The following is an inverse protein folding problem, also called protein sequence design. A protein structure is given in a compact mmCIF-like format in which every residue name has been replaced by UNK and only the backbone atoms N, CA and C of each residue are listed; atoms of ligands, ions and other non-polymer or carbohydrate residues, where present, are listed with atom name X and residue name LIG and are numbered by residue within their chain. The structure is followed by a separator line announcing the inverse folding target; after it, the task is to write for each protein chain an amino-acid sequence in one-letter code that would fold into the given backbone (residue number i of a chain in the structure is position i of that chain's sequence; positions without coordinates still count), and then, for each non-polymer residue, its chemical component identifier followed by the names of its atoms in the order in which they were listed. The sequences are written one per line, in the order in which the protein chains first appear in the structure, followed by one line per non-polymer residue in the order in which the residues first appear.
data_IF_108134286002
#
_entry.id   IF_108134286002
#
_cell.length_a   1.000
_cell.length_b   1.000
_cell.length_c   1.000
_cell.angle_alpha   90.00
_cell.angle_beta   90.00
_cell.angle_gamma   90.00
#
_symmetry.space_group_name_H-M   'P 1'
#
loop_
_entity.id
_entity.type
_entity.pdbx_description
1 polymer ?
#
# COMPACT_ATOMS: atom_id res chain seq x y z
N UNK A 1 25.03 16.27 5.26
CA UNK A 1 24.26 15.83 5.93
C UNK A 1 24.14 14.29 5.50
N UNK A 2 23.71 13.44 5.98
CA UNK A 2 22.49 12.08 5.11
C UNK A 2 21.74 12.59 4.72
N UNK A 3 21.05 11.97 3.64
CA UNK A 3 20.73 11.78 2.85
C UNK A 3 19.37 11.19 3.82
N UNK A 4 18.46 12.14 3.91
CA UNK A 4 16.82 11.62 4.48
C UNK A 4 16.13 10.10 3.71
N UNK A 5 16.27 9.44 4.51
CA UNK A 5 15.53 8.09 3.94
C UNK A 5 13.98 7.71 4.46
N UNK A 6 12.95 7.76 3.93
CA UNK A 6 11.66 7.44 3.80
C UNK A 6 11.20 5.89 3.85
N UNK A 7 10.40 4.95 4.50
CA UNK A 7 9.93 4.05 4.08
C UNK A 7 8.44 4.49 3.65
N UNK A 8 8.11 4.13 2.74
CA UNK A 8 6.33 3.95 2.59
C UNK A 8 5.76 2.82 2.29
N UNK A 9 4.97 2.71 2.93
CA UNK A 9 4.32 1.12 3.21
C UNK A 9 3.10 1.22 2.66
N UNK A 10 2.58 0.26 1.63
CA UNK A 10 1.38 0.39 0.73
C UNK A 10 0.23 -0.11 1.62
N UNK A 11 -0.69 0.12 1.00
CA UNK A 11 -2.32 -1.05 1.28
C UNK A 11 -2.44 -2.13 0.85
N UNK A 12 -2.78 -3.20 1.08
CA UNK A 12 -3.04 -4.13 0.79
C UNK A 12 -3.60 -5.54 1.45
N UNK A 13 -4.27 -5.15 2.40
CA UNK A 13 -4.94 -6.01 3.63
C UNK A 13 -4.11 -7.32 3.80
N UNK A 14 -4.41 -8.70 3.87
CA UNK A 14 -3.35 -9.97 3.70
C UNK A 14 -1.99 -9.94 2.90
N UNK A 15 -2.19 -9.35 1.62
CA UNK A 15 -0.67 -8.82 1.12
C UNK A 15 0.36 -7.83 1.60
N UNK A 16 -0.13 -7.23 3.33
CA UNK A 16 1.21 -6.62 4.00
C UNK A 16 2.08 -7.95 4.61
N UNK A 17 1.43 -8.97 4.31
CA UNK A 17 2.62 -9.92 4.83
C UNK A 17 3.90 -9.74 3.94
N UNK A 18 3.83 -9.75 2.77
CA UNK A 18 4.86 -9.10 1.80
C UNK A 18 5.84 -8.33 1.85
N UNK A 19 5.32 -7.17 2.77
CA UNK A 19 5.84 -6.12 3.34
C UNK A 19 7.30 -6.51 4.54
N UNK A 20 6.53 -7.60 5.15
CA UNK A 20 7.45 -8.30 6.47
C UNK A 20 8.92 -8.76 5.73
N UNK A 21 8.84 -9.15 4.41
CA UNK A 21 10.28 -9.70 3.81
C UNK A 21 10.34 -8.96 3.28
N UNK A 22 10.14 -7.75 2.61
CA UNK A 22 10.82 -6.78 2.24
C UNK A 22 11.67 -5.56 3.77
N UNK A 23 10.92 -5.52 4.49
CA UNK A 23 11.15 -4.78 6.13
C UNK A 23 12.52 -5.20 6.55
N UNK A 24 12.88 -6.80 6.49
CA UNK A 24 13.92 -8.06 6.69
C UNK A 24 14.84 -7.83 5.66
N UNK A 25 14.62 -7.84 4.66
CA UNK A 25 15.76 -6.89 3.44
C UNK A 25 16.53 -6.02 3.73
N UNK A 26 15.20 -5.10 4.09
CA UNK A 26 16.15 -3.86 3.79
C UNK A 26 17.03 -3.85 5.74
N UNK A 27 16.36 -4.39 6.59
CA UNK A 27 17.28 -3.88 7.97
C UNK A 27 18.30 -5.47 8.55
N UNK A 28 18.57 -6.28 7.30
CA UNK A 28 19.42 -7.40 7.02
C UNK A 28 20.76 -6.11 6.44
N UNK A 29 20.44 -5.02 5.92
CA UNK A 29 21.43 -4.13 5.48
C UNK A 29 21.42 -2.55 6.28
N UNK A 30 20.93 -2.95 7.31
CA UNK A 30 21.15 -1.81 8.10
C UNK A 30 20.62 -0.83 7.79
N UNK A 31 19.52 -0.73 7.09
CA UNK A 31 18.45 0.04 6.57
C UNK A 31 17.60 1.09 7.27
N UNK A 32 17.86 1.95 7.81
CA UNK A 32 17.03 2.52 8.44
C UNK A 32 16.48 3.65 8.24
N UNK A 33 14.77 3.79 8.23
CA UNK A 33 14.14 5.14 7.97
C UNK A 33 14.17 5.87 9.09
N UNK A 34 14.76 7.43 8.71
CA UNK A 34 14.20 8.84 9.09
C UNK A 34 12.96 9.38 9.23
N UNK A 35 12.34 8.50 8.83
CA UNK A 35 10.57 8.60 8.54
C UNK A 35 9.17 7.29 7.76
N UNK A 36 8.22 7.12 8.57
CA UNK A 36 7.85 6.00 8.10
C UNK A 36 6.40 6.72 7.23
N UNK A 37 6.09 6.33 6.18
CA UNK A 37 4.06 6.58 6.18
C UNK A 37 3.74 5.50 5.43
N UNK A 38 2.23 5.19 6.13
CA UNK A 38 1.65 4.02 5.54
C UNK A 38 0.20 4.40 5.65
N UNK A 39 -0.19 3.45 4.97
CA UNK A 39 -1.49 3.50 4.40
C UNK A 39 -2.27 2.19 4.22
N UNK A 40 -2.85 2.23 5.23
CA UNK A 40 -4.30 0.74 5.71
C UNK A 40 -3.18 -0.34 6.69
N UNK A 41 -2.78 -1.76 5.78
CA UNK A 41 -1.83 -2.09 6.38
C UNK A 41 -0.62 -1.91 6.42
N UNK A 42 -0.50 -0.81 5.60
CA UNK A 42 0.94 -0.90 5.76
C UNK A 42 1.01 0.59 6.68
N UNK A 43 0.05 1.20 7.14
CA UNK A 43 0.11 2.03 8.50
C UNK A 43 0.20 1.01 9.61
N UNK A 44 -0.29 0.03 9.76
CA UNK A 44 -0.12 -1.11 10.74
C UNK A 44 1.20 -1.83 10.96
N UNK A 45 1.95 -2.08 10.31
CA UNK A 45 2.96 -2.28 10.03
C UNK A 45 4.11 -1.52 10.22
N UNK A 46 3.85 -0.03 9.61
CA UNK A 46 4.82 0.98 9.97
C UNK A 46 4.76 1.41 11.35
N UNK A 47 3.46 1.50 11.70
CA UNK A 47 3.43 1.64 12.88
C UNK A 47 4.20 0.28 14.06
N UNK A 48 3.77 -0.56 13.77
CA UNK A 48 4.76 -1.88 14.70
C UNK A 48 6.46 -1.22 14.74
N UNK A 49 6.67 -1.25 13.48
CA UNK A 49 8.10 -1.01 13.25
C UNK A 49 8.68 0.17 13.71
N UNK A 50 7.67 1.63 13.65
CA UNK A 50 8.37 2.80 14.31
C UNK A 50 8.27 2.77 15.49
N UNK A 51 7.40 1.99 17.15
CA UNK A 51 7.83 1.76 18.25
C UNK A 51 8.95 0.63 18.62
N UNK A 52 9.30 0.38 17.59
CA UNK A 52 10.58 -0.57 17.77
C UNK A 52 12.07 -0.16 17.40
N UNK A 53 12.99 -0.88 17.71
CA UNK A 53 14.45 -0.40 17.33
C UNK A 53 14.62 -1.35 15.64
N UNK A 54 15.19 -0.59 15.08
CA UNK A 54 15.23 -0.99 13.87
C UNK A 54 15.82 -2.51 13.75
N UNK A 55 15.59 -3.46 14.00
CA UNK A 55 16.71 -4.45 14.30
C UNK A 55 15.68 -5.81 13.42
N UNK A 56 16.65 -6.78 12.71
CA UNK A 56 16.20 -7.92 12.20
C UNK A 56 14.84 -8.68 13.00
N UNK A 57 15.08 -8.83 14.90
CA UNK A 57 14.62 -9.66 15.62
C UNK A 57 13.22 -8.74 15.81
N UNK A 58 13.33 -7.07 15.76
CA UNK A 58 11.93 -6.63 15.59
C UNK A 58 11.03 -7.22 14.10
N UNK A 59 11.37 -7.31 13.00
CA UNK A 59 11.03 -8.22 11.96
C UNK A 59 10.80 -9.46 12.14
N UNK A 60 11.49 -10.53 13.08
CA UNK A 60 11.07 -11.88 13.71
C UNK A 60 9.73 -11.26 14.27
N UNK A 61 9.24 -10.85 15.04
CA UNK A 61 8.60 -10.44 15.82
C UNK A 61 7.74 -9.98 15.21
N UNK A 62 7.17 -9.13 13.67
CA UNK A 62 6.34 -8.81 13.06
C UNK A 62 5.64 -10.20 12.34
N UNK A 63 6.77 -10.91 12.19
CA UNK A 63 6.69 -12.04 11.30
C UNK A 63 5.57 -13.01 11.85
N UNK A 64 6.09 -12.71 13.22
CA UNK A 64 5.52 -14.42 14.39
C UNK A 64 4.06 -13.68 13.96
N UNK A 65 3.46 -12.10 14.08
CA UNK A 65 2.24 -11.86 14.14
C UNK A 65 1.49 -11.85 13.13
N UNK A 66 2.28 -11.78 12.17
CA UNK A 66 1.25 -12.41 10.82
C UNK A 66 1.15 -13.74 10.33
N UNK A 67 2.00 -14.54 10.93
CA UNK A 67 1.88 -16.27 11.21
C UNK A 67 0.70 -16.84 11.69
N UNK A 68 0.42 -15.79 13.12
CA UNK A 68 -0.82 -16.18 13.60
C UNK A 68 -1.61 -15.16 13.52
N UNK A 69 -1.85 -14.63 12.34
CA UNK A 69 -3.01 -14.33 11.68
C UNK A 69 -3.87 -14.87 11.08
N UNK A 70 -5.48 -14.90 11.02
CA UNK A 70 -6.09 -15.85 9.88
C UNK A 70 -7.35 -15.09 9.48
N UNK A 71 -7.85 -15.22 8.94
CA UNK A 71 -9.01 -14.44 8.34
C UNK A 71 -10.26 -13.95 8.92
N UNK A 72 -10.76 -14.87 10.10
CA UNK A 72 -11.49 -14.57 10.80
C UNK A 72 -11.06 -13.76 11.81
N UNK A 73 -9.59 -13.83 12.04
CA UNK A 73 -9.35 -13.06 13.44
C UNK A 73 -9.26 -11.44 13.07
N UNK A 74 -9.36 -11.25 11.74
CA UNK A 74 -9.24 -9.69 11.02
C UNK A 74 -10.71 -9.23 10.81
N UNK A 75 -11.17 -10.48 9.96
CA UNK A 75 -12.82 -10.50 9.45
C UNK A 75 -13.42 -11.45 10.12
N UNK A 76 -13.80 -11.59 10.91
CA UNK A 76 -15.18 -12.09 11.79
C UNK A 76 -16.68 -12.23 11.55
N UNK A 77 -16.66 -13.15 11.02
CA UNK A 77 -18.57 -13.35 10.47
C UNK A 77 -19.51 -13.00 11.45
N UNK A 78 -20.35 -12.42 11.08
CA UNK A 78 -21.01 -11.52 12.12
C UNK A 78 -22.52 -11.63 11.44
N UNK A 79 -23.46 -12.16 11.16
CA UNK A 79 -24.24 -12.54 10.47
C UNK A 79 -25.56 -11.44 10.54
N UNK A 80 -25.72 -11.26 11.82
CA UNK A 80 -26.73 -10.13 12.28
C UNK A 80 -26.20 -8.57 11.72
N UNK A 81 -24.70 -8.60 11.77
CA UNK A 81 -24.15 -6.95 11.14
C UNK A 81 -23.43 -6.91 10.08
N UNK A 82 -23.44 -8.74 9.21
CA UNK A 82 -23.54 -8.58 7.55
C UNK A 82 -25.22 -8.41 7.04
N UNK A 83 -26.12 -8.66 7.29
CA UNK A 83 -27.49 -8.43 7.19
C UNK A 83 -28.01 -7.38 7.38
N UNK A 84 -27.65 -6.50 8.60
CA UNK A 84 -28.07 -5.24 8.79
C UNK A 84 -27.31 -4.21 7.97
N UNK A 85 -25.89 -4.75 7.46
CA UNK A 85 -25.18 -4.01 6.52
C UNK A 85 -25.49 -4.14 5.05
N UNK A 86 -25.80 -5.34 4.69
CA UNK A 86 -26.10 -5.48 3.38
C UNK A 86 -27.56 -4.33 2.87
N UNK A 87 -28.78 -4.99 3.82
CA UNK A 87 -29.82 -3.88 3.90
C UNK A 87 -29.62 -2.52 3.63
N UNK A 88 -28.62 -2.09 4.54
CA UNK A 88 -28.34 -0.80 4.33
C UNK A 88 -28.22 0.21 5.58
N UNK A 89 -28.87 -0.96 6.85
CA UNK A 89 -29.20 -0.31 8.47
C UNK A 89 -27.93 -0.42 8.83
N UNK A 90 -26.73 -0.90 8.21
CA UNK A 90 -25.24 -0.60 8.98
C UNK A 90 -24.61 -0.14 7.85
N UNK A 91 -23.70 0.55 7.82
CA UNK A 91 -22.30 1.75 6.59
C UNK A 91 -21.12 0.17 6.54
N UNK A 92 -21.06 -1.12 7.21
CA UNK A 92 -20.24 -2.23 6.92
C UNK A 92 -20.78 -3.11 7.44
N UNK A 93 -19.91 -4.40 7.14
CA UNK A 93 -20.65 -5.85 7.02
C UNK A 93 -19.41 -6.85 8.18
N UNK A 94 -18.59 -6.07 8.62
CA UNK A 94 -18.12 -6.48 9.86
C UNK A 94 -17.40 -5.62 10.89
N UNK A 95 -17.62 -6.20 12.05
CA UNK A 95 -17.55 -5.39 13.41
C UNK A 95 -15.74 -5.11 13.64
N UNK A 96 -15.33 -3.75 13.91
CA UNK A 96 -14.15 -2.90 14.11
C UNK A 96 -13.55 -3.82 14.99
N UNK A 97 -14.43 -4.56 16.42
CA UNK A 97 -13.53 -4.95 17.29
C UNK A 97 -12.09 -6.01 17.48
N UNK A 98 -12.48 -6.23 16.39
CA UNK A 98 -11.54 -7.43 15.84
C UNK A 98 -9.95 -6.52 15.38
N UNK A 99 -10.14 -5.65 14.40
CA UNK A 99 -9.30 -4.95 14.55
C UNK A 99 -8.80 -3.57 15.51
N UNK A 100 -9.80 -3.45 15.82
CA UNK A 100 -8.97 -2.81 17.19
C UNK A 100 -8.30 -3.25 18.22
N UNK A 101 -8.77 -4.73 18.64
CA UNK A 101 -7.31 -5.57 19.35
C UNK A 101 -6.15 -5.54 18.65
N UNK A 102 -6.08 -5.72 17.55
CA UNK A 102 -5.04 -6.16 16.45
C UNK A 102 -4.02 -4.95 16.41
N UNK A 103 -4.75 -3.84 16.25
CA UNK A 103 -3.95 -2.29 16.16
C UNK A 103 -3.26 -2.03 17.69
N UNK A 104 -4.48 -2.38 18.61
CA UNK A 104 -3.62 -1.74 20.19
C UNK A 104 -2.66 -2.75 20.13
N UNK A 105 -2.47 -4.15 19.93
CA UNK A 105 -1.38 -4.97 20.40
C UNK A 105 -0.16 -5.04 19.63
N UNK A 106 -0.50 -3.82 19.06
CA UNK A 106 0.77 -3.84 18.22
C UNK A 106 1.43 -2.51 18.06
N UNK A 107 0.22 -1.46 18.35
CA UNK A 107 1.04 0.21 18.48
C UNK A 107 1.48 0.33 19.74
N UNK A 108 2.73 0.82 20.28
CA UNK A 108 3.35 0.69 21.41
C UNK A 108 3.25 2.11 22.32
N UNK A 109 3.02 3.33 20.97
CA UNK A 109 2.84 4.65 21.71
C UNK A 109 1.20 5.41 21.54
N UNK A 110 1.06 6.49 22.54
CA UNK A 110 -0.66 6.51 22.20
C UNK A 110 -0.83 7.41 21.23
N UNK A 111 0.16 8.68 20.75
CA UNK A 111 0.14 9.25 20.16
C UNK A 111 1.27 9.02 18.74
N UNK A 112 0.72 9.38 17.83
CA UNK A 112 1.55 9.43 16.60
C UNK A 112 2.59 10.28 16.52
N UNK A 113 3.03 11.81 17.47
CA UNK A 113 4.31 11.93 17.94
C UNK A 113 5.12 11.96 18.62
N UNK A 114 4.58 10.55 19.64
CA UNK A 114 5.27 9.86 20.25
C UNK A 114 6.22 9.09 19.81
N UNK A 115 6.16 8.40 18.50
CA UNK A 115 6.56 7.52 17.78
C UNK A 115 7.92 7.89 17.82
N UNK A 116 9.14 6.42 17.77
CA UNK A 116 10.48 6.79 17.82
C UNK A 116 11.16 6.95 16.55
N UNK A 117 10.31 6.58 15.70
CA UNK A 117 10.56 7.10 14.19
C UNK A 117 9.64 8.01 13.76
N UNK A 118 9.70 9.14 13.21
CA UNK A 118 8.61 9.69 12.81
C UNK A 118 7.26 9.21 11.79
N UNK A 119 6.48 9.15 12.50
CA UNK A 119 5.31 7.76 11.58
C UNK A 119 4.24 8.87 11.25
N UNK A 120 3.67 8.67 9.94
CA UNK A 120 2.85 9.40 9.52
C UNK A 120 1.53 8.39 9.19
N UNK A 121 0.29 8.52 8.95
CA UNK A 121 -0.62 7.67 8.05
C UNK A 121 -1.49 8.13 6.89
N UNK A 122 -2.16 7.79 6.54
CA UNK A 122 -2.81 7.93 5.22
C UNK A 122 -4.22 7.55 5.66
N UNK A 123 -5.11 8.69 5.51
CA UNK A 123 -6.36 8.25 5.19
C UNK A 123 -7.71 9.26 4.64
N UNK A 124 -8.81 8.68 4.44
CA UNK A 124 -9.37 8.97 3.18
C UNK A 124 -10.61 10.20 3.99
N UNK A 125 -11.16 11.31 4.11
CA UNK A 125 -12.54 11.79 4.04
C UNK A 125 -13.52 11.57 3.64
N UNK A 126 -14.16 10.68 4.47
CA UNK A 126 -15.40 9.82 3.55
C UNK A 126 -16.27 11.11 2.73
N UNK A 127 -16.93 11.75 3.00
CA UNK A 127 -17.43 12.85 2.30
C UNK A 127 -16.56 14.05 1.24
N UNK A 128 -15.95 14.13 0.84
CA UNK A 128 -14.87 15.15 0.08
C UNK A 128 -14.20 14.21 -0.84
N UNK A 129 -13.40 13.24 -0.09
CA UNK A 129 -12.57 11.94 -1.16
C UNK A 129 -11.30 12.73 -0.40
N UNK A 130 -10.99 13.50 -0.03
CA UNK A 130 -9.91 14.30 0.45
C UNK A 130 -8.83 13.24 1.50
N UNK A 131 -7.52 13.49 0.61
CA UNK A 131 -6.61 12.74 1.30
C UNK A 131 -5.99 13.50 2.28
N UNK A 132 -6.12 12.57 3.79
CA UNK A 132 -5.39 13.54 5.04
C UNK A 132 -4.30 13.05 5.84
N UNK A 133 -2.58 13.56 5.81
CA UNK A 133 -1.51 13.10 6.38
C UNK A 133 -2.54 13.17 7.95
N UNK A 134 -2.35 12.25 8.74
CA UNK A 134 -2.29 12.02 9.86
C UNK A 134 -0.80 12.31 10.44
N UNK A 135 -0.57 13.15 11.23
CA UNK A 135 0.93 13.27 11.76
C UNK A 135 1.10 13.50 12.97
N UNK A 136 -0.36 13.74 13.84
CA UNK A 136 -0.71 13.85 15.40
C UNK A 136 -1.78 13.44 15.85
N UNK A 137 -2.34 13.14 17.48
CA UNK A 137 -2.99 12.56 17.95
C UNK A 137 -3.32 11.19 18.16
N UNK A 138 -4.24 10.72 18.30
CA UNK A 138 -4.26 9.12 19.06
C UNK A 138 -4.31 8.11 17.85
N UNK A 139 -2.85 7.31 17.99
CA UNK A 139 -1.91 6.71 16.90
C UNK A 139 -3.14 5.60 16.51
N UNK A 140 -3.70 4.99 17.58
CA UNK A 140 -4.47 3.69 17.17
C UNK A 140 -5.86 3.83 16.48
N UNK A 141 -6.33 5.27 16.81
CA UNK A 141 -7.27 5.68 15.66
C UNK A 141 -6.90 6.27 14.70
N UNK A 142 -5.86 6.78 14.25
CA UNK A 142 -5.36 7.00 13.44
C UNK A 142 -4.80 5.67 12.37
N UNK A 143 -4.27 4.92 12.52
CA UNK A 143 -4.46 3.48 12.29
C UNK A 143 -5.54 2.68 11.95
N UNK A 144 -6.27 2.60 12.77
CA UNK A 144 -7.75 2.33 12.20
C UNK A 144 -8.60 3.18 11.17
N UNK A 145 -8.32 4.13 11.17
CA UNK A 145 -9.22 5.14 10.40
C UNK A 145 -8.35 5.14 8.91
N UNK A 146 -6.98 5.11 8.70
CA UNK A 146 -6.21 4.43 7.56
C UNK A 146 -6.96 2.81 7.29
N UNK A 147 -6.78 2.16 7.77
CA UNK A 147 -7.73 0.61 7.67
C UNK A 147 -8.86 0.64 7.88
N UNK A 148 -9.55 1.86 7.86
CA UNK A 148 -11.50 1.30 7.67
C UNK A 148 -11.48 1.24 6.36
N UNK A 149 -11.36 -0.37 5.76
CA UNK A 149 -12.13 -0.45 4.08
C UNK A 149 -13.72 -0.38 4.21
N UNK A 150 -13.78 0.84 3.31
CA UNK A 150 -14.71 1.16 3.02
C UNK A 150 -16.37 -0.27 2.36
N UNK A 151 -17.54 -0.47 3.25
CA UNK A 151 -18.35 -1.32 3.45
C UNK A 151 -17.87 -2.84 3.57
N UNK A 152 -16.73 -2.48 4.57
CA UNK A 152 -16.03 -3.84 4.90
C UNK A 152 -15.98 -3.07 6.71
N UNK A 153 -15.46 -2.37 7.07
CA UNK A 153 -15.38 -1.62 8.31
C UNK A 153 -16.37 -0.48 8.52
N UNK A 154 -16.35 0.03 9.75
CA UNK A 154 -17.46 1.34 9.62
C UNK A 154 -16.17 2.17 9.79
N UNK A 155 -16.40 3.92 9.19
CA UNK A 155 -15.49 4.54 9.15
C UNK A 155 -15.31 5.27 10.90
N UNK A 156 -13.93 5.79 10.65
CA UNK A 156 -13.78 5.91 11.56
C UNK A 156 -13.49 7.60 12.10
N UNK A 157 -14.20 7.86 13.67
CA UNK A 157 -14.08 9.27 13.94
C UNK A 157 -13.16 9.95 14.32
N UNK A 158 -12.64 11.00 13.23
CA UNK A 158 -11.41 11.57 13.56
C UNK A 158 -12.09 13.43 13.26
N UNK A 159 -11.24 14.51 14.40
CA UNK A 159 -11.56 15.58 14.62
C UNK A 159 -12.93 16.44 13.82
N UNK A 160 -14.12 15.22 14.26
CA UNK A 160 -15.27 15.94 13.53
C UNK A 160 -15.62 15.31 11.99
N UNK A 161 -14.64 14.67 11.24
CA UNK A 161 -14.73 14.09 10.20
C UNK A 161 -15.27 12.63 10.12
N UNK A 162 -15.60 11.85 9.14
CA UNK A 162 -15.39 10.72 9.13
C UNK A 162 -14.64 10.19 8.37
N UNK A 163 -13.44 9.20 8.52
CA UNK A 163 -12.51 8.69 7.89
C UNK A 163 -12.75 7.43 7.31
N UNK A 164 -12.19 6.79 6.11
CA UNK A 164 -11.79 5.59 5.86
C UNK A 164 -10.53 5.20 5.46
N UNK A 165 -10.40 4.13 4.84
CA UNK A 165 -8.99 3.45 4.27
C UNK A 165 -8.43 4.63 3.41
N UNK A 166 -7.07 4.90 3.52
CA UNK A 166 -6.17 6.09 3.01
C UNK A 166 -5.73 5.45 1.39
N UNK A 167 -5.88 4.22 1.25
CA UNK A 167 -5.97 3.49 -0.24
C UNK A 167 -7.15 3.67 -1.14
N UNK A 168 -8.42 4.58 -0.60
CA UNK A 168 -9.19 5.26 -1.71
C UNK A 168 -8.44 6.65 -2.41
N UNK A 169 -7.89 7.40 -1.32
CA UNK A 169 -6.94 8.65 -1.87
C UNK A 169 -5.86 8.84 -2.68
N UNK A 170 -4.89 7.94 -1.24
CA UNK A 170 -3.38 7.20 -1.81
C UNK A 170 -3.09 6.36 -1.14
N UNK A 171 -3.19 5.28 -1.91
CA UNK A 171 -2.29 3.74 -1.16
C UNK A 171 -1.18 3.78 -1.27
N UNK A 172 -0.22 4.66 -1.65
CA UNK A 172 1.16 4.64 -1.48
C UNK A 172 2.07 6.07 -1.96
N UNK A 173 1.56 6.62 -0.38
CA UNK A 173 2.01 8.34 -0.86
C UNK A 173 3.38 8.82 -0.33
N UNK A 174 3.86 8.15 -2.18
CA UNK A 174 5.51 8.60 -1.96
C UNK A 174 5.61 10.34 -2.02
N UNK A 175 4.66 11.00 -2.81
CA UNK A 175 5.06 12.24 -2.62
C UNK A 175 4.86 13.04 -1.18
N UNK A 176 3.75 12.77 -0.38
CA UNK A 176 3.75 12.86 1.04
C UNK A 176 5.60 12.52 1.45
N UNK A 177 6.40 11.53 1.11
CA UNK A 177 7.58 11.32 1.99
C UNK A 177 8.55 12.68 1.14
N UNK A 178 8.35 13.17 -0.15
CA UNK A 178 9.01 13.90 -0.87
C UNK A 178 8.97 15.24 0.00
N UNK A 179 7.67 15.75 0.02
CA UNK A 179 7.04 16.93 0.60
C UNK A 179 7.69 16.72 1.97
N UNK A 180 7.94 15.44 2.26
CA UNK A 180 8.59 15.92 4.47
C UNK A 180 9.86 15.46 4.08
N UNK A 181 10.84 16.13 2.96
CA UNK A 181 12.11 16.10 2.65
C UNK A 181 13.31 14.83 2.64
N UNK A 182 11.95 13.88 2.11
CA UNK A 182 12.83 12.76 2.22
C UNK A 182 13.83 12.86 0.80
N UNK A 183 14.61 12.71 0.52
CA UNK A 183 15.98 12.22 -1.14
C UNK A 183 15.66 10.95 -1.43
N UNK A 184 15.62 9.68 -0.49
CA UNK A 184 15.73 8.24 -1.14
C UNK A 184 14.32 8.11 -0.44
N UNK A 185 13.43 7.33 -1.01
CA UNK A 185 12.24 6.81 -0.64
C UNK A 185 12.30 5.05 -1.09
N UNK A 186 12.39 4.31 0.07
CA UNK A 186 12.02 2.92 -0.30
C UNK A 186 10.55 2.79 -0.22
N UNK A 187 10.12 2.44 -1.05
CA UNK A 187 8.34 1.57 -1.65
C UNK A 187 8.31 0.45 -1.29
N UNK A 188 7.48 0.10 -0.74
CA UNK A 188 6.85 -1.26 0.02
C UNK A 188 5.51 -1.52 -0.53
N UNK A 189 5.61 -1.92 -2.28
CA UNK A 189 3.90 -2.21 -2.51
C UNK A 189 3.77 -4.00 -1.78
N UNK A 190 2.35 -4.01 -2.15
CA UNK A 190 1.91 -5.32 -1.51
C UNK A 190 1.80 -6.03 -2.90
N UNK A 191 1.86 -5.36 -3.97
CA UNK A 191 1.76 -5.54 -5.24
C UNK A 191 0.25 -5.81 -5.44
N UNK A 192 -0.32 -7.14 -6.46
CA UNK A 192 -1.91 -7.43 -6.88
C UNK A 192 -1.44 -9.12 -7.34
N UNK A 193 -2.69 -9.78 -7.41
CA UNK A 193 -2.85 -10.94 -8.14
C UNK A 193 -2.49 -10.85 -9.31
N UNK A 194 -2.18 -10.89 -10.19
CA UNK A 194 -1.22 -11.24 -11.77
C UNK A 194 -1.98 -12.48 -11.97
N UNK A 195 -1.70 -13.61 -11.43
CA UNK A 195 -1.65 -14.82 -11.92
C UNK A 195 -3.18 -15.63 -11.35
N UNK A 196 -4.17 -14.70 -11.82
CA UNK A 196 -5.60 -15.61 -10.90
C UNK A 196 -6.00 -16.31 -12.61
N UNK A 197 -5.96 -17.79 -12.39
CA UNK A 197 -6.40 -18.74 -13.54
C UNK A 197 -8.27 -18.33 -13.60
N UNK A 198 -8.76 -17.37 -12.94
CA UNK A 198 -10.05 -17.50 -12.99
C UNK A 198 -10.51 -15.91 -12.96
N UNK A 199 -11.19 -15.11 -13.09
CA UNK A 199 -11.50 -14.08 -11.88
C UNK A 199 -12.10 -14.04 -10.76
N UNK A 200 -12.02 -13.23 -9.80
CA UNK A 200 -12.13 -13.91 -8.26
C UNK A 200 -13.63 -14.03 -7.87
N UNK A 201 -14.44 -14.89 -7.49
CA UNK A 201 -15.85 -15.19 -7.23
C UNK A 201 -16.55 -14.30 -6.17
N UNK A 202 -17.74 -13.85 -6.16
CA UNK A 202 -18.02 -12.99 -5.09
C UNK A 202 -18.03 -11.49 -5.75
N UNK A 203 -19.42 -10.75 -5.21
CA UNK A 203 -18.84 -9.57 -5.52
C UNK A 203 -17.91 -9.11 -4.47
N UNK A 204 -17.74 -9.23 -3.26
CA UNK A 204 -16.45 -8.57 -2.78
C UNK A 204 -15.27 -9.22 -3.39
N UNK A 205 -14.99 -10.16 -3.10
CA UNK A 205 -13.87 -10.58 -4.24
C UNK A 205 -13.46 -9.51 -5.42
N UNK A 206 -14.13 -10.10 -6.39
CA UNK A 206 -14.11 -8.82 -7.36
C UNK A 206 -13.81 -7.13 -7.03
N UNK A 207 -14.70 -6.94 -6.20
CA UNK A 207 -14.99 -5.43 -5.78
C UNK A 207 -12.95 -5.30 -5.48
N UNK A 208 -12.49 -5.99 -3.86
CA UNK A 208 -11.46 -6.21 -3.78
C UNK A 208 -9.99 -6.02 -4.81
N UNK A 209 -10.19 -7.44 -5.97
CA UNK A 209 -9.49 -7.11 -7.04
C UNK A 209 -9.73 -5.91 -7.73
N UNK A 210 -11.00 -5.24 -8.57
CA UNK A 210 -10.75 -4.28 -8.84
C UNK A 210 -10.25 -3.29 -8.56
N UNK A 211 -10.30 -3.04 -6.94
CA UNK A 211 -9.44 -1.76 -6.29
C UNK A 211 -8.44 -1.89 -6.28
N UNK A 212 -7.89 -2.80 -6.38
CA UNK A 212 -6.29 -3.15 -6.49
C UNK A 212 -5.53 -3.45 -7.52
N UNK A 213 -6.03 -3.45 -8.51
CA UNK A 213 -5.95 -2.83 -10.27
C UNK A 213 -5.68 -1.18 -10.43
N UNK A 214 -6.54 -0.66 -9.75
CA UNK A 214 -6.81 0.98 -9.82
C UNK A 214 -5.63 1.10 -8.83
N UNK A 215 -5.30 1.05 -7.74
CA UNK A 215 -4.15 1.48 -7.14
C UNK A 215 -2.70 0.87 -7.38
N UNK A 216 -2.94 -0.18 -8.44
CA UNK A 216 -1.23 -0.36 -8.92
C UNK A 216 -0.91 0.24 -10.07
N UNK A 217 -1.95 1.03 -10.48
CA UNK A 217 -2.30 1.50 -11.84
C UNK A 217 -1.96 2.94 -11.55
N UNK A 218 -2.29 3.04 -10.67
CA UNK A 218 -1.97 4.48 -9.92
C UNK A 218 -1.17 5.06 -9.53
N UNK A 219 -0.14 3.74 -8.78
CA UNK A 219 1.05 3.89 -8.07
C UNK A 219 2.08 3.68 -9.44
N UNK A 220 2.20 3.05 -10.67
CA UNK A 220 3.23 3.51 -11.76
C UNK A 220 2.68 4.46 -12.51
N UNK A 221 1.79 5.52 -12.05
CA UNK A 221 1.88 7.01 -13.10
C UNK A 221 2.24 7.69 -11.64
N UNK A 222 2.57 7.61 -10.69
CA UNK A 222 2.98 8.54 -9.32
C UNK A 222 4.33 8.06 -9.23
N UNK A 223 4.83 6.58 -9.32
CA UNK A 223 6.66 7.03 -9.74
C UNK A 223 7.21 7.44 -10.72
N UNK A 224 6.71 7.18 -11.59
CA UNK A 224 6.30 7.95 -13.05
C UNK A 224 6.80 9.74 -13.31
N UNK A 225 5.99 10.35 -12.28
CA UNK A 225 5.53 11.50 -12.02
C UNK A 225 6.70 11.94 -10.88
N UNK A 226 7.00 11.48 -9.91
CA UNK A 226 8.39 11.75 -8.95
C UNK A 226 9.37 11.32 -8.85
N UNK A 227 10.13 10.59 -10.16
CA UNK A 227 11.40 10.28 -10.08
C UNK A 227 12.23 10.94 -10.83
N UNK A 228 12.00 11.91 -10.98
CA UNK A 228 13.23 12.84 -10.60
C UNK A 228 13.26 13.95 -9.50
N UNK A 229 12.75 14.17 -8.44
CA UNK A 229 12.08 14.67 -7.44
C UNK A 229 12.83 14.32 -6.09
N UNK A 230 13.30 12.81 -6.39
CA UNK A 230 13.70 12.04 -5.56
C UNK A 230 14.15 10.78 -5.68
N UNK A 231 15.55 9.48 -5.22
CA UNK A 231 15.70 8.72 -5.59
C UNK A 231 14.34 7.54 -4.82
N UNK A 232 13.92 6.78 -6.14
CA UNK A 232 12.73 6.36 -5.77
C UNK A 232 13.29 5.01 -5.73
N UNK A 233 13.51 4.25 -5.13
CA UNK A 233 13.44 2.17 -4.41
C UNK A 233 12.22 1.68 -4.57
N UNK A 234 12.00 1.08 -5.53
CA UNK A 234 10.50 0.37 -5.36
C UNK A 234 10.53 -1.21 -5.52
N UNK A 235 10.91 -1.98 -4.34
CA UNK A 235 10.86 -2.86 -4.08
C UNK A 235 9.95 -4.02 -4.80
N UNK A 236 10.24 -5.39 -5.64
CA UNK A 236 9.37 -5.97 -6.09
C UNK A 236 8.76 -6.74 -5.34
N UNK A 237 6.82 -6.78 -5.45
CA UNK A 237 6.30 -7.74 -4.87
C UNK A 237 6.34 -9.40 -5.95
N UNK A 238 6.69 -9.95 -4.80
CA UNK A 238 6.06 -11.14 -5.28
C UNK A 238 5.66 -11.44 -6.94
N UNK A 239 6.38 -11.84 -8.12
CA UNK A 239 5.26 -12.32 -9.11
C UNK A 239 5.99 -13.92 -9.76
N UNK A 240 5.14 -14.32 -10.27
CA UNK A 240 3.74 -14.39 -9.90
C UNK A 240 3.13 -14.39 -8.89
N UNK A 241 1.73 -13.72 -8.61
CA UNK A 241 1.10 -13.63 -7.55
C UNK A 241 -0.21 -14.36 -7.81
N UNK A 242 -0.81 -15.41 -7.35
CA UNK A 242 -2.03 -15.64 -7.17
C UNK A 242 -2.94 -15.76 -5.64
N UNK A 243 -2.60 -15.07 -4.85
CA UNK A 243 -3.39 -14.61 -3.51
C UNK A 243 -4.18 -13.39 -3.63
N UNK A 244 -5.34 -13.25 -3.50
CA UNK A 244 -6.16 -12.55 -2.78
C UNK A 244 -6.18 -11.65 -1.88
N UNK A 245 -6.48 -10.64 -1.59
CA UNK A 245 -6.00 -9.71 -0.67
C UNK A 245 -7.42 -10.05 1.05
N UNK A 246 -7.72 -11.14 1.43
CA UNK A 246 -8.59 -11.96 2.18
C UNK A 246 -7.74 -12.78 2.44
N UNK A 247 -7.14 -13.44 1.52
CA UNK A 247 -5.98 -14.70 2.16
C UNK A 247 -5.10 -14.74 2.51
N UNK A 248 -5.24 -14.77 4.04
CA UNK A 248 -4.10 -14.92 4.91
C UNK A 248 -3.36 -16.89 5.40
N UNK A 249 -4.05 -17.52 4.07
CA UNK A 249 -3.32 -19.25 4.20
C UNK A 249 -2.01 -19.00 3.80
N UNK A 250 -1.32 -17.90 3.01
CA UNK A 250 -0.12 -17.96 2.23
C UNK A 250 0.83 -17.39 3.07
N UNK A 251 0.61 -16.76 4.12
CA UNK A 251 1.46 -15.94 4.81
C UNK A 251 3.03 -15.89 5.00
N UNK A 252 3.02 -17.21 5.30
CA UNK A 252 4.33 -17.56 5.11
C UNK A 252 5.28 -17.79 4.04
N UNK A 253 4.68 -18.12 2.49
CA UNK A 253 4.92 -17.92 1.42
C UNK A 253 5.43 -16.77 1.34
N UNK A 254 4.86 -15.97 1.37
CA UNK A 254 4.46 -14.70 1.05
C UNK A 254 5.40 -13.60 1.60
N UNK A 255 6.29 -13.86 3.05
CA UNK A 255 7.18 -13.39 3.35
C UNK A 255 8.80 -13.74 2.83
N UNK A 256 8.82 -15.13 2.82
CA UNK A 256 9.86 -15.62 2.49
C UNK A 256 9.89 -15.17 1.04
N UNK A 257 9.46 -15.60 0.09
CA UNK A 257 9.48 -14.94 -1.30
C UNK A 257 9.57 -13.34 -1.08
N UNK A 258 8.71 -12.76 -0.71
CA UNK A 258 9.18 -10.84 -0.70
C UNK A 258 10.88 -10.60 -0.37
N UNK A 259 10.84 -11.54 1.02
CA UNK A 259 12.66 -11.59 0.91
C UNK A 259 13.77 -11.87 0.37
N UNK A 260 13.48 -13.19 -0.44
CA UNK A 260 14.20 -13.22 -1.55
C UNK A 260 14.59 -12.33 -2.18
N UNK A 261 13.31 -12.29 -2.84
CA UNK A 261 13.57 -11.07 -4.45
C UNK A 261 13.57 -9.50 -3.79
N UNK A 262 13.26 -8.82 -2.92
CA UNK A 262 13.72 -7.88 -2.21
C UNK A 262 15.36 -8.03 -2.28
N UNK A 263 15.53 -8.98 -1.69
CA UNK A 263 17.34 -8.97 -0.77
C UNK A 263 18.20 -9.12 -2.44
N UNK A 264 17.80 -9.84 -3.47
CA UNK A 264 18.34 -9.99 -4.78
C UNK A 264 17.96 -8.46 -5.63
N UNK A 265 17.04 -7.92 -5.47
CA UNK A 265 16.82 -6.25 -6.15
C UNK A 265 17.93 -5.89 -5.72
N UNK A 266 17.86 -5.76 -4.23
CA UNK A 266 18.53 -4.51 -3.28
C UNK A 266 20.42 -4.96 -3.67
N UNK A 267 20.65 -6.37 -4.08
CA UNK A 267 22.09 -6.79 -4.44
C UNK A 267 22.42 -6.11 -5.80
N UNK A 268 21.32 -5.39 -6.89
CA UNK A 268 21.55 -5.34 -7.97
C UNK A 268 21.81 -3.60 -7.57
N UNK A 269 20.49 -3.14 -7.11
CA UNK A 269 20.70 -1.73 -6.44
C UNK A 269 22.36 -1.07 -6.01
N UNK A 270 22.70 -2.11 -5.10
CA UNK A 270 23.70 -1.62 -4.06
C UNK A 270 25.28 -2.15 -5.36
N UNK A 271 25.07 -2.72 -6.31
CA UNK A 271 26.04 -2.78 -7.67
C UNK A 271 25.88 -1.67 -8.89
N UNK A 272 25.00 -0.89 -8.53
CA UNK A 272 24.79 0.29 -9.21
C UNK A 272 24.08 0.39 -10.66
N UNK A 273 24.07 -1.24 -10.83
CA UNK A 273 22.83 -1.74 -11.57
C UNK A 273 21.87 -0.80 -12.33
N UNK A 274 21.60 -0.75 -13.66
CA UNK A 274 20.38 -0.03 -13.79
C UNK A 274 19.37 -0.95 -13.93
N UNK A 275 18.67 -1.00 -12.60
CA UNK A 275 17.40 -1.68 -12.25
C UNK A 275 16.01 -1.23 -12.68
N UNK A 276 15.56 -1.86 -13.74
CA UNK A 276 14.16 -1.65 -14.04
C UNK A 276 13.06 -1.01 -12.94
N UNK A 277 12.57 -0.45 -12.83
CA UNK A 277 11.47 0.13 -11.95
C UNK A 277 10.58 -1.44 -11.85
N UNK A 278 11.31 -2.24 -10.21
CA UNK A 278 10.50 -3.59 -10.27
C UNK A 278 9.05 -3.73 -10.39
N UNK A 279 8.51 -2.97 -10.97
CA UNK A 279 6.78 -3.13 -10.95
C UNK A 279 6.28 -2.50 -12.73
N UNK A 280 5.48 -3.69 -13.50
CA UNK A 280 4.91 -3.27 -14.79
C UNK A 280 3.38 -3.89 -14.13
N UNK A 281 2.29 -3.67 -15.07
CA UNK A 281 1.24 -4.51 -15.12
C UNK A 281 1.76 -5.37 -16.68
N UNK A 282 1.92 -6.66 -16.76
CA UNK A 282 2.19 -7.56 -17.33
C UNK A 282 1.48 -8.71 -16.95
N UNK A 283 1.29 -9.44 -18.54
CA UNK A 283 0.08 -10.65 -18.55
C UNK A 283 1.08 -11.60 -18.29
N UNK A 284 0.72 -12.77 -17.32
CA UNK A 284 1.26 -13.95 -17.68
C UNK A 284 0.90 -15.30 -18.50
N UNK A 285 -0.03 -15.21 -19.24
CA UNK A 285 0.07 -15.62 -20.68
C UNK A 285 1.00 -16.60 -20.88
N UNK A 286 1.81 -17.43 -20.85
CA UNK A 286 2.69 -18.25 -21.11
C UNK A 286 2.47 -18.81 -22.27
N UNK A 287 3.08 -18.34 -23.66
CA UNK A 287 3.51 -19.46 -24.63
C UNK A 287 4.58 -20.22 -24.29
N UNK A 288 4.34 -21.48 -24.68
CA UNK A 288 5.64 -22.34 -24.09
C UNK A 288 7.01 -21.98 -25.19
N UNK A 289 7.92 -21.01 -24.24
CA UNK A 289 8.85 -21.02 -24.53
C UNK A 289 9.19 -19.34 -24.66
N UNK A 290 8.05 -18.73 -24.52
CA UNK A 290 8.45 -17.02 -24.30
C UNK A 290 8.82 -16.43 -23.61
N UNK A 291 9.99 -15.33 -23.52
CA UNK A 291 10.55 -14.32 -23.16
C UNK A 291 9.77 -13.13 -23.01
N UNK A 292 9.41 -13.29 -21.16
CA UNK A 292 8.27 -12.36 -21.10
C UNK A 292 8.71 -10.49 -22.01
N UNK A 293 7.74 -11.29 -22.71
CA UNK A 293 7.67 -9.63 -23.79
C UNK A 293 7.06 -8.44 -22.63
N UNK A 294 8.01 -7.52 -22.03
CA UNK A 294 7.41 -6.32 -21.67
C UNK A 294 6.51 -5.24 -22.61
N UNK A 295 5.52 -5.49 -22.92
CA UNK A 295 4.56 -4.38 -23.55
C UNK A 295 4.07 -3.24 -23.03
N UNK A 296 5.33 -2.12 -22.56
CA UNK A 296 4.68 -1.25 -21.55
C UNK A 296 3.73 -0.31 -22.41
N UNK A 297 2.61 -0.45 -21.82
CA UNK A 297 0.76 -0.19 -21.74
C UNK A 297 1.04 1.28 -22.43
N UNK A 298 1.08 1.97 -23.68
CA UNK A 298 1.35 3.00 -23.77
C UNK A 298 0.94 4.17 -23.22
N UNK A 299 1.71 4.71 -22.25
CA UNK A 299 0.72 6.13 -21.21
C UNK A 299 0.82 6.66 -22.81
N UNK A 300 -1.03 7.04 -23.15
CA UNK A 300 -0.51 8.10 -24.01
C UNK A 300 0.00 9.71 -23.99
N UNK A 301 0.61 10.51 -24.75
CA UNK A 301 1.65 11.70 -24.52
C UNK A 301 0.02 13.14 -23.35
N UNK A 302 0.39 13.60 -22.93
CA UNK A 302 -0.95 14.28 -22.73
C UNK A 302 -1.27 14.81 -24.51
N UNK A 303 -2.80 14.76 -24.24
CA UNK A 303 -3.18 15.49 -24.98
C UNK A 303 -2.98 16.92 -25.77
N UNK A 304 -1.84 17.31 -26.10
CA UNK A 304 -1.34 18.46 -27.14
C UNK A 304 -2.85 19.30 -27.01
N UNK A 305 -2.19 20.35 -26.35
CA UNK A 305 -3.47 21.94 -26.47
C UNK A 305 -3.97 22.12 -27.91
N UNK A 306 -5.09 21.60 -27.82
CA UNK A 306 -5.12 22.32 -29.73
C UNK A 306 -5.00 23.45 -29.92
N UNK A 307 -4.38 23.66 -30.83
CA UNK A 307 -4.22 24.81 -31.35
C UNK A 307 -5.63 25.58 -31.79
N UNK A 308 -5.89 26.72 -31.34
CA UNK A 308 -7.24 27.52 -31.58
C UNK A 308 -6.98 27.57 -32.98
N UNK A 309 -8.53 27.20 -33.95
CA UNK A 309 -8.27 27.52 -35.29
C UNK A 309 -8.27 29.23 -35.80
N UNK A 310 -7.45 29.48 -36.66
CA UNK A 310 -7.43 30.77 -37.06
C UNK A 310 -8.51 31.11 -38.00
N UNK A 311 -8.68 32.28 -37.48
CA UNK A 311 -10.39 33.09 -37.95
C UNK A 311 -9.91 33.64 -39.56
N UNK A 312 -9.78 32.44 -40.68
CA UNK A 312 -9.68 33.65 -41.38
C UNK A 312 -11.03 34.90 -42.39
N UNK A 313 -10.47 36.04 -41.96
CA UNK A 313 -10.96 36.64 -42.84
C UNK A 313 -11.55 36.48 -44.30
N UNK A 314 -12.29 35.88 -44.90
CA UNK A 314 -12.58 35.86 -46.49
C UNK A 314 -13.10 37.47 -46.05
N UNK A 315 -12.48 37.98 -47.38
CA UNK A 315 -13.08 39.47 -48.16
C UNK A 315 -13.63 38.95 -49.20
N UNK A 316 -14.77 39.46 -49.14
CA UNK A 316 -15.54 39.62 -50.59
C UNK A 316 -15.49 40.51 -51.29
N UNK A 317 -14.77 40.59 -52.80
CA UNK A 317 -15.27 41.58 -53.80
C UNK A 317 -17.17 41.66 -54.36
#
# INVERSE_FOLDING_TARGET
MADKTAFVLSGGASLGAIQVGMLRALYERELEPDLIIGTSVGALNGGFIASRPATVETIDELARVWRGLGRWQVFPPDPLTGFLGFFGFKDHLVPVASLRRLVAAQIEFDRLEDAKIPFHVIATDALSGSELRLSSGPARDAVLASAALPGVFPPTRWEGRDLIDGGVANNTPISHAIELGAETVYILPTGTACDLSEPPRGALGMLLHAMSLLVMRRLLIEIESLKDLARLIVLPPPCPLNVLPIDFSRTEELIERAFRDARGYLDEVDQGQAVPLGMTMHDHETEPGGRDRFDPWPIHPPIASGSSPSTGEGSAG
#
